data_IF_829214529464
#
_entry.id   IF_829214529464
#
_cell.length_a   1.000
_cell.length_b   1.000
_cell.length_c   1.000
_cell.angle_alpha   90.00
_cell.angle_beta   90.00
_cell.angle_gamma   90.00
#
_symmetry.space_group_name_H-M   'P 1'
#
loop_
_entity.id
_entity.type
_entity.pdbx_description
1 polymer ?
#
# COMPACT_ATOMS: atom_id res chain seq x y z
N UNK A 1 26.87 9.33 -6.33
CA UNK A 1 27.22 9.58 -8.00
C UNK A 1 26.25 8.92 -8.81
N UNK A 2 25.64 7.25 -8.63
CA UNK A 2 24.76 6.89 -9.74
C UNK A 2 23.76 7.09 -9.18
N UNK A 3 22.89 7.84 -8.41
CA UNK A 3 21.57 8.66 -8.16
C UNK A 3 21.25 10.03 -9.13
N UNK A 4 22.18 10.87 -9.30
CA UNK A 4 21.63 11.50 -10.53
C UNK A 4 22.57 11.25 -11.42
N UNK A 5 23.61 10.31 -11.69
CA UNK A 5 23.44 9.97 -13.33
C UNK A 5 22.03 8.90 -13.71
N UNK A 6 21.70 8.30 -12.35
CA UNK A 6 20.51 7.39 -13.35
C UNK A 6 19.42 8.69 -13.50
N UNK A 7 19.19 9.67 -12.74
CA UNK A 7 18.11 10.84 -12.71
C UNK A 7 18.07 11.67 -13.84
N UNK A 8 19.78 11.29 -14.32
CA UNK A 8 19.62 12.50 -15.41
C UNK A 8 19.40 11.56 -16.64
N UNK A 9 19.49 10.26 -16.86
CA UNK A 9 19.45 9.35 -17.63
C UNK A 9 17.87 9.26 -17.98
N UNK A 10 16.59 8.60 -16.95
CA UNK A 10 15.40 8.81 -16.50
C UNK A 10 14.67 9.84 -16.65
N UNK A 11 15.28 11.02 -16.92
CA UNK A 11 14.60 12.84 -17.36
C UNK A 11 13.46 12.60 -17.78
N UNK A 12 13.69 12.34 -19.46
CA UNK A 12 13.08 12.03 -20.62
C UNK A 12 12.20 11.16 -20.22
N UNK A 13 11.90 10.21 -19.38
CA UNK A 13 10.63 9.05 -19.06
C UNK A 13 9.75 9.02 -17.85
N UNK A 14 10.28 9.72 -17.07
CA UNK A 14 9.94 10.32 -15.29
C UNK A 14 9.27 11.86 -15.81
N UNK A 15 7.98 11.95 -15.65
CA UNK A 15 7.53 13.52 -15.96
C UNK A 15 7.34 13.91 -14.22
N UNK A 16 8.27 13.61 -13.25
CA UNK A 16 8.08 14.53 -11.98
C UNK A 16 9.72 15.40 -11.80
N UNK A 17 9.72 16.34 -11.41
CA UNK A 17 10.89 16.98 -10.99
C UNK A 17 11.38 16.27 -10.38
N UNK A 18 12.41 15.28 -10.77
CA UNK A 18 13.42 15.25 -9.16
C UNK A 18 14.20 15.98 -8.58
N UNK A 19 13.04 16.71 -7.54
CA UNK A 19 14.16 17.59 -6.60
C UNK A 19 15.15 16.72 -5.67
N UNK A 20 16.37 16.50 -6.49
CA UNK A 20 17.52 15.82 -5.94
C UNK A 20 18.24 17.13 -4.59
N UNK A 21 17.68 16.41 -3.70
CA UNK A 21 18.07 17.04 -2.31
C UNK A 21 19.34 16.34 -1.63
N UNK A 22 20.01 16.75 -0.96
CA UNK A 22 20.43 15.96 0.48
C UNK A 22 20.25 15.83 1.51
N UNK A 23 19.08 14.92 1.83
CA UNK A 23 18.05 14.22 3.43
C UNK A 23 18.82 13.61 4.23
N UNK A 24 19.59 14.52 5.12
CA UNK A 24 20.47 14.14 6.09
C UNK A 24 19.05 12.77 6.91
N UNK A 25 18.46 13.21 6.84
CA UNK A 25 17.10 12.24 8.19
C UNK A 25 17.10 10.83 7.51
N UNK A 26 16.86 11.18 6.02
CA UNK A 26 16.73 9.63 5.46
C UNK A 26 17.98 9.14 5.08
N UNK A 27 19.19 9.93 4.83
CA UNK A 27 20.35 8.91 5.02
C UNK A 27 20.53 8.45 6.46
N UNK A 28 20.92 9.24 7.59
CA UNK A 28 20.48 8.48 8.68
C UNK A 28 19.53 7.43 8.81
N UNK A 29 18.42 7.24 8.67
CA UNK A 29 18.23 6.31 8.30
C UNK A 29 18.18 5.05 7.65
N UNK A 30 18.58 5.78 6.52
CA UNK A 30 19.08 4.33 6.09
C UNK A 30 20.22 3.65 6.29
N UNK A 31 21.07 4.35 6.85
CA UNK A 31 22.65 3.84 7.71
C UNK A 31 22.07 2.99 8.78
N UNK A 32 20.86 3.56 9.56
CA UNK A 32 20.71 2.83 10.72
C UNK A 32 20.33 1.28 10.30
N UNK A 33 19.05 1.77 9.59
CA UNK A 33 18.52 -0.06 8.73
C UNK A 33 20.25 -0.64 8.40
N UNK A 34 20.72 -0.42 7.53
CA UNK A 34 22.11 -1.07 6.94
C UNK A 34 22.97 -1.47 8.01
N UNK A 35 22.95 -0.93 8.69
CA UNK A 35 24.02 -1.54 10.14
C UNK A 35 23.07 -2.56 10.69
N UNK A 36 22.14 -2.31 11.35
CA UNK A 36 20.93 -3.07 12.30
C UNK A 36 21.23 -4.19 11.52
N UNK A 37 21.02 -4.39 10.22
CA UNK A 37 21.05 -5.62 8.86
C UNK A 37 22.28 -6.30 8.90
N UNK A 38 23.25 -5.59 9.01
CA UNK A 38 24.64 -6.07 9.29
C UNK A 38 25.01 -7.27 10.10
N UNK A 39 24.54 -6.25 11.42
CA UNK A 39 24.42 -6.78 13.02
C UNK A 39 24.32 -8.13 13.08
N UNK A 40 22.55 -7.80 12.90
CA UNK A 40 21.92 -9.22 12.73
C UNK A 40 22.29 -10.16 11.98
N UNK A 41 22.92 -10.09 10.59
CA UNK A 41 23.18 -11.11 9.64
C UNK A 41 24.89 -11.33 10.14
N UNK A 42 26.00 -10.76 10.90
CA UNK A 42 26.85 -10.80 11.07
C UNK A 42 27.36 -11.46 12.63
N UNK A 43 26.23 -11.15 13.65
CA UNK A 43 25.91 -11.42 15.08
C UNK A 43 26.40 -13.31 15.15
N UNK A 44 25.54 -14.04 14.45
CA UNK A 44 25.84 -15.14 14.56
C UNK A 44 26.72 -16.11 14.21
N UNK A 45 27.05 -15.65 12.62
CA UNK A 45 28.64 -16.11 12.23
C UNK A 45 29.78 -15.74 13.29
N UNK A 46 29.77 -14.75 13.95
CA UNK A 46 30.65 -13.95 14.37
C UNK A 46 30.80 -15.03 16.22
N UNK A 47 29.78 -15.25 16.75
CA UNK A 47 29.02 -15.75 17.78
C UNK A 47 29.38 -17.25 17.52
N UNK A 48 29.72 -17.96 16.03
CA UNK A 48 30.43 -18.80 16.61
C UNK A 48 31.19 -19.63 16.31
N UNK A 49 32.36 -18.29 15.45
CA UNK A 49 33.79 -17.92 15.65
C UNK A 49 34.23 -17.99 16.60
N UNK A 50 33.68 -17.22 17.36
CA UNK A 50 34.07 -17.16 19.05
C UNK A 50 33.76 -18.35 19.71
N UNK A 51 33.29 -19.30 19.57
CA UNK A 51 33.08 -20.64 20.33
C UNK A 51 33.60 -21.52 19.94
N UNK A 52 34.70 -21.53 18.74
CA UNK A 52 35.71 -22.41 18.29
C UNK A 52 36.54 -22.55 18.89
N UNK A 53 36.71 -23.82 19.77
CA UNK A 53 37.93 -23.73 20.04
C UNK A 53 39.46 -23.81 19.96
N UNK A 54 40.34 -23.52 20.41
CA UNK A 54 41.41 -23.58 19.87
C UNK A 54 42.48 -25.16 18.96
N UNK A 55 41.74 -25.57 20.30
CA UNK A 55 42.55 -27.52 19.93
C UNK A 55 41.22 -27.81 18.48
N UNK A 56 40.56 -27.67 17.99
CA UNK A 56 40.02 -27.96 16.67
C UNK A 56 40.25 -26.88 15.25
N UNK A 57 41.40 -26.23 15.98
CA UNK A 57 42.07 -25.63 14.28
C UNK A 57 43.70 -26.63 14.67
N UNK A 58 43.90 -26.85 15.22
CA UNK A 58 45.12 -28.08 15.11
C UNK A 58 44.81 -29.40 14.71
N UNK A 59 43.75 -29.57 14.70
CA UNK A 59 42.82 -31.36 14.30
C UNK A 59 41.94 -30.59 12.93
N UNK A 60 42.49 -31.41 12.07
CA UNK A 60 41.95 -31.38 10.65
C UNK A 60 40.35 -31.63 10.61
N UNK A 61 39.65 -31.74 11.80
CA UNK A 61 38.09 -32.11 12.59
C UNK A 61 37.79 -30.83 11.61
N UNK A 62 37.33 -30.76 10.53
CA UNK A 62 36.62 -29.63 9.76
C UNK A 62 35.59 -29.09 10.49
N UNK A 63 35.60 -27.60 9.95
CA UNK A 63 34.65 -26.67 10.67
C UNK A 63 33.23 -26.67 11.11
N UNK A 64 33.04 -28.16 10.96
CA UNK A 64 31.73 -28.27 11.30
C UNK A 64 30.99 -27.88 13.21
N UNK A 65 31.14 -27.08 13.17
CA UNK A 65 30.95 -26.05 14.54
C UNK A 65 29.34 -26.09 14.62
N UNK A 66 29.20 -27.71 15.28
CA UNK A 66 27.83 -28.10 15.54
C UNK A 66 27.37 -27.22 16.93
N UNK A 67 26.28 -26.72 16.15
CA UNK A 67 25.38 -25.69 17.17
C UNK A 67 24.96 -24.25 17.12
N UNK A 68 23.94 -24.12 17.61
CA UNK A 68 23.88 -22.62 17.91
C UNK A 68 24.61 -22.15 18.44
N UNK A 69 24.86 -20.90 18.56
CA UNK A 69 25.88 -19.97 19.24
C UNK A 69 25.20 -19.81 20.58
N UNK A 70 26.09 -19.16 21.67
CA UNK A 70 25.60 -19.11 22.86
C UNK A 70 24.63 -18.45 22.81
N UNK A 71 23.10 -18.66 23.67
CA UNK A 71 22.01 -18.14 24.34
C UNK A 71 22.13 -16.34 23.69
N UNK A 72 23.27 -15.33 24.62
CA UNK A 72 23.37 -14.08 24.31
C UNK A 72 23.48 -13.74 22.65
N UNK A 73 24.17 -14.53 21.97
CA UNK A 73 24.06 -13.81 20.43
C UNK A 73 23.04 -14.14 19.64
N UNK A 74 22.31 -15.49 20.26
CA UNK A 74 21.24 -15.66 19.38
C UNK A 74 19.86 -14.38 20.42
N UNK A 75 20.28 -14.15 21.16
CA UNK A 75 19.27 -13.22 21.56
C UNK A 75 19.25 -11.63 21.07
N UNK A 76 20.37 -11.61 21.05
CA UNK A 76 21.14 -10.18 20.56
C UNK A 76 20.62 -10.17 19.00
N UNK A 77 20.62 -11.34 18.62
CA UNK A 77 20.25 -11.26 16.49
C UNK A 77 18.81 -10.80 16.66
N UNK A 78 18.15 -11.98 17.71
CA UNK A 78 16.88 -11.13 17.71
C UNK A 78 16.84 -10.50 18.34
N UNK A 79 16.66 -9.63 19.12
CA UNK A 79 16.43 -8.26 19.88
C UNK A 79 16.65 -7.27 18.33
N UNK A 80 17.51 -7.32 17.60
CA UNK A 80 18.21 -6.72 16.25
C UNK A 80 16.82 -7.01 15.57
N UNK A 81 16.31 -8.32 15.50
CA UNK A 81 15.30 -8.32 13.56
C UNK A 81 14.16 -7.86 14.25
N UNK A 82 13.95 -7.78 15.74
CA UNK A 82 12.41 -6.94 16.29
C UNK A 82 13.20 -5.33 16.45
N UNK A 83 13.84 -5.10 16.73
CA UNK A 83 14.07 -3.40 16.60
C UNK A 83 13.79 -3.38 14.50
N UNK A 84 14.37 -3.92 14.08
CA UNK A 84 14.37 -4.10 12.77
C UNK A 84 12.72 -3.71 12.11
N UNK A 85 11.86 -4.64 12.76
CA UNK A 85 10.62 -4.60 12.34
C UNK A 85 9.85 -3.74 13.07
N UNK A 86 9.95 -3.12 14.45
CA UNK A 86 9.56 -2.16 15.03
C UNK A 86 9.62 -0.77 14.20
N UNK A 87 10.72 -0.38 13.46
CA UNK A 87 11.23 0.26 12.64
C UNK A 87 10.86 0.43 11.64
N UNK A 88 10.28 -0.72 11.15
CA UNK A 88 9.79 -0.98 9.64
C UNK A 88 8.42 -0.21 10.09
N UNK A 89 7.63 -1.25 10.82
CA UNK A 89 6.23 -0.48 10.83
C UNK A 89 6.16 0.73 11.67
N UNK A 90 6.73 1.27 12.18
CA UNK A 90 6.71 2.74 13.37
C UNK A 90 7.09 4.16 11.73
N UNK A 91 7.91 3.43 11.29
CA UNK A 91 7.94 4.56 10.10
C UNK A 91 7.34 4.45 8.57
N UNK A 92 6.26 3.53 8.19
CA UNK A 92 5.57 3.33 7.31
C UNK A 92 4.64 4.55 7.23
N UNK A 93 4.35 4.93 5.96
CA UNK A 93 2.99 5.63 6.49
C UNK A 93 2.26 4.96 6.65
N UNK A 94 1.64 3.94 6.40
CA UNK A 94 0.34 2.73 7.04
C UNK A 94 1.37 1.65 7.56
N UNK A 95 0.50 1.86 8.74
CA UNK A 95 1.30 0.59 9.99
C UNK A 95 0.46 -0.78 9.73
N UNK A 96 -0.64 -0.67 9.32
CA UNK A 96 -1.49 -2.23 8.79
C UNK A 96 -0.71 -2.28 7.57
N UNK A 97 -0.60 -1.88 6.87
CA UNK A 97 0.46 -2.53 5.42
C UNK A 97 1.48 -3.17 6.30
N UNK A 98 2.16 -2.26 6.80
CA UNK A 98 3.58 -2.52 7.04
C UNK A 98 3.49 -3.89 8.10
N UNK A 99 2.62 -3.89 8.68
CA UNK A 99 2.56 -4.87 9.97
C UNK A 99 2.45 -6.20 9.09
N UNK A 100 1.45 -6.30 8.44
CA UNK A 100 0.78 -7.17 7.25
C UNK A 100 2.43 -7.87 6.82
N UNK A 101 2.92 -6.97 6.05
CA UNK A 101 4.34 -7.21 5.23
C UNK A 101 5.32 -7.79 6.18
N UNK A 102 5.66 -7.47 6.97
CA UNK A 102 6.35 -8.26 7.99
C UNK A 102 6.15 -9.52 8.67
N UNK A 103 4.66 -9.56 9.03
CA UNK A 103 3.67 -10.89 9.40
C UNK A 103 4.31 -12.03 8.15
N UNK A 104 3.75 -11.49 6.75
CA UNK A 104 4.11 -12.06 5.74
C UNK A 104 5.52 -12.41 5.58
N UNK A 105 6.22 -12.04 5.58
CA UNK A 105 7.77 -12.31 5.75
C UNK A 105 8.05 -13.18 6.77
N UNK A 106 7.79 -13.52 7.74
CA UNK A 106 7.82 -14.33 8.66
C UNK A 106 7.25 -15.38 8.58
N UNK A 107 6.09 -15.61 8.22
CA UNK A 107 5.56 -16.60 8.00
C UNK A 107 5.77 -17.08 6.59
N UNK A 108 6.38 -16.38 5.40
CA UNK A 108 7.64 -16.88 4.16
C UNK A 108 8.53 -17.50 4.54
N UNK A 109 9.12 -16.94 5.80
CA UNK A 109 10.45 -17.83 5.89
C UNK A 109 9.99 -19.32 7.01
N UNK A 110 9.05 -19.00 7.47
CA UNK A 110 8.33 -20.33 8.35
C UNK A 110 7.67 -21.73 6.96
N UNK A 111 7.21 -20.99 6.11
CA UNK A 111 7.11 -21.90 4.96
C UNK A 111 7.78 -22.61 4.35
N UNK A 112 9.00 -21.95 4.40
CA UNK A 112 10.45 -22.37 3.33
C UNK A 112 10.77 -22.83 3.92
N UNK A 113 11.03 -22.68 5.71
CA UNK A 113 11.90 -23.95 6.41
C UNK A 113 11.23 -25.27 6.69
N UNK A 114 9.14 -24.83 6.37
CA UNK A 114 8.74 -26.64 6.71
C UNK A 114 8.93 -27.22 5.23
N UNK A 115 8.85 -26.42 4.05
CA UNK A 115 9.23 -27.18 3.04
C UNK A 115 10.15 -27.80 2.49
N UNK A 116 11.38 -27.54 3.27
CA UNK A 116 12.89 -27.98 3.44
C UNK A 116 13.08 -29.03 4.70
N UNK A 117 11.94 -28.61 4.90
CA UNK A 117 12.24 -29.82 6.21
C UNK A 117 10.95 -31.14 5.90
N UNK A 118 10.11 -30.89 5.28
CA UNK A 118 9.36 -31.64 4.48
C UNK A 118 9.89 -32.64 3.01
N UNK A 119 10.84 -31.90 2.35
CA UNK A 119 11.43 -32.55 1.32
C UNK A 119 12.81 -33.63 2.15
N UNK A 120 13.43 -32.92 3.07
CA UNK A 120 14.87 -33.98 4.07
C UNK A 120 13.45 -35.15 4.56
N UNK A 121 12.29 -34.87 4.82
CA UNK A 121 11.17 -36.08 5.41
C UNK A 121 10.92 -37.04 4.42
N UNK A 122 10.70 -36.67 3.47
CA UNK A 122 10.17 -37.43 2.72
C UNK A 122 11.36 -38.18 1.39
N UNK A 123 12.55 -37.70 1.37
CA UNK A 123 13.90 -38.05 0.83
C UNK A 123 14.03 -39.27 2.06
N UNK A 124 13.78 -38.84 3.68
CA UNK A 124 14.57 -40.13 4.78
C UNK A 124 13.18 -41.38 4.71
N UNK A 125 12.25 -41.12 3.91
CA UNK A 125 10.93 -42.10 3.51
C UNK A 125 11.07 -42.51 2.07
N UNK A 126 12.15 -42.31 1.50
CA UNK A 126 12.20 -42.95 -0.01
C UNK A 126 12.81 -44.54 -0.11
N UNK A 127 12.05 -45.27 -1.30
CA UNK A 127 11.94 -46.61 -0.97
C UNK A 127 13.95 -46.87 -1.48
N UNK A 128 14.57 -47.59 -1.10
CA UNK A 128 15.55 -48.11 -1.60
C UNK A 128 15.95 -48.24 -3.04
N UNK A 129 16.67 -47.08 -4.09
CA UNK A 129 16.95 -47.01 -5.43
C UNK A 129 18.03 -47.92 -5.75
N UNK A 130 17.87 -48.89 -6.87
CA UNK A 130 18.44 -49.66 -7.20
C UNK A 130 20.22 -48.86 -7.65
N UNK A 131 19.99 -47.73 -8.50
CA UNK A 131 21.08 -46.96 -8.61
C UNK A 131 21.71 -46.50 -7.94
N UNK A 132 23.28 -46.72 -7.90
CA UNK A 132 24.22 -46.13 -7.01
C UNK A 132 24.14 -44.90 -6.84
N UNK A 133 24.18 -43.87 -8.12
CA UNK A 133 24.15 -42.39 -8.09
C UNK A 133 22.84 -41.45 -7.10
N UNK A 134 21.82 -42.62 -7.64
CA UNK A 134 20.30 -41.82 -6.79
C UNK A 134 20.20 -42.22 -5.33
N UNK A 135 21.09 -43.22 -4.76
CA UNK A 135 20.57 -43.61 -3.57
C UNK A 135 21.97 -42.14 -2.93
N UNK A 136 23.10 -42.35 -3.54
CA UNK A 136 23.74 -41.55 -3.00
C UNK A 136 22.99 -39.94 -2.83
N UNK A 137 22.92 -39.51 -4.23
CA UNK A 137 22.16 -38.25 -3.94
C UNK A 137 21.12 -37.97 -2.80
N UNK A 138 19.77 -39.18 -2.59
CA UNK A 138 18.65 -39.28 -1.81
C UNK A 138 19.07 -39.21 -0.34
N UNK A 139 20.60 -39.81 -0.08
CA UNK A 139 21.13 -40.12 1.28
C UNK A 139 22.18 -38.54 1.65
N UNK A 140 22.53 -37.67 0.46
CA UNK A 140 23.11 -36.57 0.75
C UNK A 140 22.13 -35.20 1.29
N UNK A 141 20.34 -35.51 0.43
CA UNK A 141 19.32 -34.62 1.26
C UNK A 141 19.02 -34.89 2.40
N UNK A 142 18.92 -36.10 3.07
CA UNK A 142 18.37 -36.35 4.52
C UNK A 142 19.43 -36.35 5.46
N UNK A 143 20.68 -36.69 5.60
CA UNK A 143 21.87 -36.73 5.78
C UNK A 143 21.70 -35.73 7.45
N UNK A 144 22.39 -36.07 8.68
CA UNK A 144 22.55 -34.88 9.45
C UNK A 144 23.36 -33.68 8.68
N UNK A 145 23.10 -32.91 8.58
CA UNK A 145 24.09 -32.07 8.02
C UNK A 145 23.92 -31.09 6.65
N UNK A 146 22.76 -31.54 5.92
CA UNK A 146 22.67 -31.66 4.73
C UNK A 146 22.23 -30.15 4.27
N UNK A 147 22.58 -29.67 2.75
CA UNK A 147 23.01 -28.35 2.59
C UNK A 147 21.17 -28.01 2.27
N UNK A 148 20.38 -28.94 2.17
CA UNK A 148 19.08 -29.05 1.78
C UNK A 148 18.18 -27.55 2.67
N UNK A 149 18.20 -27.78 3.57
CA UNK A 149 17.41 -26.49 3.94
C UNK A 149 17.99 -25.44 3.72
N UNK A 150 18.93 -24.87 3.73
CA UNK A 150 20.03 -23.90 3.63
C UNK A 150 19.73 -23.35 1.85
N UNK A 151 19.58 -24.66 1.08
CA UNK A 151 19.78 -24.26 -0.22
C UNK A 151 18.09 -24.09 -0.53
N UNK A 152 16.88 -24.78 0.01
CA UNK A 152 16.09 -24.42 -0.04
C UNK A 152 15.60 -23.26 0.50
N UNK A 153 15.89 -22.68 1.56
CA UNK A 153 15.65 -21.27 1.75
C UNK A 153 16.48 -20.27 0.89
N UNK A 154 17.31 -20.05 0.71
CA UNK A 154 18.19 -18.91 -0.61
C UNK A 154 17.40 -19.37 -1.59
N UNK A 155 17.27 -20.39 -2.32
CA UNK A 155 16.56 -20.53 -3.37
C UNK A 155 15.28 -20.07 -3.39
N UNK A 156 14.03 -20.30 -2.41
CA UNK A 156 12.73 -19.83 -1.94
C UNK A 156 12.68 -18.34 -1.59
N UNK A 157 13.45 -17.88 -0.93
CA UNK A 157 13.75 -16.40 -0.86
C UNK A 157 13.82 -15.81 -2.16
N UNK A 158 14.85 -15.99 -2.88
CA UNK A 158 15.34 -15.72 -4.04
C UNK A 158 14.20 -15.36 -4.95
N UNK A 159 13.21 -16.26 -5.35
CA UNK A 159 12.39 -16.61 -6.03
C UNK A 159 10.67 -15.82 -5.53
N UNK A 160 11.16 -15.76 -3.98
CA UNK A 160 10.07 -15.52 -3.66
C UNK A 160 9.75 -13.33 -3.52
N UNK A 161 11.06 -13.39 -3.49
CA UNK A 161 11.86 -12.11 -3.96
C UNK A 161 11.41 -11.40 -5.42
N UNK A 162 11.91 -12.41 -6.40
CA UNK A 162 11.41 -11.82 -7.95
C UNK A 162 9.62 -12.18 -8.04
N UNK A 163 8.51 -13.30 -7.38
CA UNK A 163 7.87 -13.16 -7.24
C UNK A 163 6.98 -12.30 -6.71
N UNK A 164 7.53 -11.48 -5.97
CA UNK A 164 6.93 -10.31 -5.20
C UNK A 164 7.27 -9.35 -6.04
N UNK A 165 8.42 -9.17 -6.63
CA UNK A 165 8.18 -7.96 -7.85
C UNK A 165 7.37 -8.07 -8.79
N UNK A 166 7.46 -9.27 -9.42
CA UNK A 166 6.28 -9.76 -10.58
C UNK A 166 5.00 -9.34 -10.47
N UNK A 167 4.63 -9.34 -9.46
CA UNK A 167 3.19 -9.83 -8.66
C UNK A 167 2.99 -7.92 -8.16
N UNK A 168 4.05 -7.26 -7.62
CA UNK A 168 3.66 -5.81 -6.98
C UNK A 168 3.82 -4.84 -8.64
N UNK A 169 4.59 -4.99 -9.84
CA UNK A 169 4.61 -4.37 -11.03
C UNK A 169 3.25 -4.89 -12.02
N UNK A 170 3.07 -5.86 -11.65
CA UNK A 170 1.44 -6.15 -12.36
C UNK A 170 0.40 -5.93 -11.64
N UNK A 171 0.35 -5.61 -10.39
CA UNK A 171 -0.61 -4.62 -9.41
C UNK A 171 -0.52 -2.89 -10.21
N UNK A 172 0.35 -2.88 -10.06
CA UNK A 172 0.41 -1.60 -10.60
C UNK A 172 0.32 -1.15 -11.57
N UNK A 173 0.93 -1.72 -12.50
CA UNK A 173 -0.09 -1.03 -13.92
C UNK A 173 -1.24 -1.76 -13.85
N UNK A 174 -1.82 -3.00 -13.16
CA UNK A 174 -3.55 -3.09 -13.56
C UNK A 174 -4.20 -1.68 -12.89
N UNK A 175 -3.26 -1.00 -11.54
CA UNK A 175 -3.98 0.21 -10.88
C UNK A 175 -3.99 0.96 -11.71
N UNK A 176 -2.49 1.25 -12.60
CA UNK A 176 -2.76 2.68 -13.38
C UNK A 176 -3.81 2.49 -14.81
N UNK A 177 -3.92 1.11 -15.50
CA UNK A 177 -4.64 0.77 -16.63
C UNK A 177 -5.63 0.51 -16.33
N UNK A 178 -6.08 -0.05 -15.35
CA UNK A 178 -7.54 -0.36 -15.09
C UNK A 178 -8.43 0.78 -14.43
N UNK A 179 -8.07 1.72 -14.13
CA UNK A 179 -8.95 3.09 -13.23
C UNK A 179 -9.31 4.07 -14.58
N UNK A 180 -8.99 3.49 -16.19
CA UNK A 180 -9.51 4.60 -17.21
C UNK A 180 -10.56 3.30 -17.28
N UNK A 181 -12.05 3.91 -16.74
CA UNK A 181 -12.93 3.00 -17.09
C UNK A 181 -13.04 2.77 -18.94
N UNK A 182 -13.54 1.95 -19.52
CA UNK A 182 -13.73 2.01 -20.86
C UNK A 182 -15.17 2.69 -21.57
N UNK A 183 -15.82 3.48 -20.39
CA UNK A 183 -16.35 4.62 -20.28
C UNK A 183 -16.30 5.76 -20.03
N UNK A 184 -15.06 5.81 -19.80
CA UNK A 184 -14.50 7.75 -19.24
C UNK A 184 -14.86 8.73 -20.23
N UNK A 185 -14.75 9.63 -20.28
CA UNK A 185 -15.28 10.89 -21.05
C UNK A 185 -13.92 11.20 -21.57
N UNK A 186 -14.34 11.08 -23.32
CA UNK A 186 -12.89 11.93 -23.83
C UNK A 186 -12.46 13.02 -24.13
N UNK A 187 -13.54 13.84 -23.64
CA UNK A 187 -13.29 15.14 -23.11
C UNK A 187 -14.30 15.40 -22.01
N UNK A 188 -13.91 16.77 -21.21
CA UNK A 188 -14.63 17.69 -20.10
C UNK A 188 -14.60 18.67 -20.67
N UNK A 189 -15.71 19.47 -20.95
CA UNK A 189 -16.04 20.51 -20.87
C UNK A 189 -16.49 21.49 -19.62
N UNK A 190 -15.78 22.19 -18.92
CA UNK A 190 -16.23 22.83 -17.74
C UNK A 190 -16.29 24.43 -17.78
N UNK A 191 -16.98 25.22 -17.34
CA UNK A 191 -16.95 25.99 -16.85
C UNK A 191 -18.45 27.14 -18.00
N UNK A 192 -19.05 26.15 -18.11
CA UNK A 192 -20.17 25.56 -19.14
C UNK A 192 -21.41 27.07 -18.34
N UNK A 193 -21.70 28.16 -18.94
CA UNK A 193 -22.83 29.02 -18.09
C UNK A 193 -24.31 28.47 -18.37
N UNK A 194 -24.57 28.47 -17.45
CA UNK A 194 -26.01 27.76 -17.29
C UNK A 194 -27.00 28.18 -18.84
N UNK A 195 -26.49 29.19 -19.41
CA UNK A 195 -27.87 30.03 -20.46
C UNK A 195 -26.93 29.49 -21.68
N UNK A 196 -26.08 29.16 -21.82
CA UNK A 196 -24.99 28.23 -22.95
C UNK A 196 -25.36 27.14 -22.98
N UNK A 197 -26.01 26.17 -21.78
CA UNK A 197 -25.90 24.67 -21.97
C UNK A 197 -26.40 23.88 -23.27
N UNK A 198 -27.87 24.50 -23.34
CA UNK A 198 -28.84 24.07 -24.30
C UNK A 198 -28.32 24.14 -25.68
N UNK A 199 -27.47 25.82 -26.20
CA UNK A 199 -26.57 25.92 -27.68
C UNK A 199 -25.63 24.79 -27.51
N UNK A 200 -24.98 24.86 -26.15
CA UNK A 200 -23.67 24.17 -26.64
C UNK A 200 -24.16 22.36 -27.23
N UNK A 201 -25.21 22.17 -26.38
CA UNK A 201 -25.53 20.61 -26.40
C UNK A 201 -26.62 20.22 -27.87
N UNK A 202 -27.03 21.90 -28.35
CA UNK A 202 -27.05 21.53 -29.52
C UNK A 202 -26.20 21.75 -30.93
N UNK A 203 -24.49 21.85 -30.54
CA UNK A 203 -23.75 21.93 -31.06
C UNK A 203 -23.20 20.89 -31.03
N UNK A 204 -23.16 20.30 -30.05
CA UNK A 204 -22.48 18.80 -29.89
C UNK A 204 -23.28 17.77 -30.42
N UNK A 205 -24.36 17.76 -30.46
CA UNK A 205 -25.35 17.24 -31.30
C UNK A 205 -25.08 17.08 -32.88
N UNK A 206 -24.69 18.15 -33.13
CA UNK A 206 -24.60 18.41 -35.03
C UNK A 206 -23.22 17.67 -34.90
N UNK A 207 -22.06 17.99 -34.55
CA UNK A 207 -20.39 18.15 -34.61
C UNK A 207 -20.50 16.59 -34.33
N UNK A 208 -21.20 15.68 -32.87
CA UNK A 208 -20.82 14.74 -32.72
C UNK A 208 -22.00 13.96 -32.58
N UNK A 209 -22.95 13.50 -33.74
CA UNK A 209 -24.11 12.78 -33.95
C UNK A 209 -23.88 11.69 -33.08
N UNK A 210 -22.61 10.94 -32.72
CA UNK A 210 -23.06 9.45 -32.39
C UNK A 210 -21.95 9.51 -30.68
N UNK A 211 -22.00 10.63 -30.63
CA UNK A 211 -21.61 10.71 -28.73
C UNK A 211 -22.16 11.19 -28.07
N UNK A 212 -21.91 10.53 -26.64
CA UNK A 212 -23.14 10.80 -25.54
C UNK A 212 -22.51 12.08 -24.30
N UNK A 213 -23.51 12.51 -24.41
CA UNK A 213 -23.21 13.91 -24.06
C UNK A 213 -23.72 13.56 -22.06
N UNK A 214 -23.57 13.50 -20.90
CA UNK A 214 -23.86 14.03 -19.65
C UNK A 214 -24.14 15.56 -19.41
N UNK A 215 -24.62 15.93 -19.07
CA UNK A 215 -24.71 17.15 -18.23
C UNK A 215 -24.94 16.79 -16.73
N UNK A 216 -23.81 17.06 -16.00
CA UNK A 216 -23.55 17.52 -14.40
C UNK A 216 -23.42 18.92 -14.03
N UNK A 217 -24.43 19.65 -13.53
CA UNK A 217 -24.64 20.84 -12.45
C UNK A 217 -23.33 21.17 -11.77
N UNK A 218 -22.42 21.93 -11.53
CA UNK A 218 -21.55 21.88 -10.73
C UNK A 218 -21.18 22.97 -10.59
N UNK A 219 -21.02 23.49 -8.89
CA UNK A 219 -20.40 24.60 -7.98
C UNK A 219 -19.67 24.68 -7.43
N UNK A 220 -19.07 26.05 -7.06
CA UNK A 220 -18.00 25.53 -5.82
C UNK A 220 -18.67 26.09 -4.52
N UNK A 221 -18.58 25.31 -3.33
CA UNK A 221 -18.32 25.83 -2.06
C UNK A 221 -17.45 25.39 -0.79
N UNK A 222 -17.38 26.15 -0.02
CA UNK A 222 -16.30 25.83 1.17
C UNK A 222 -17.11 25.85 2.44
N UNK A 223 -16.37 24.16 3.08
CA UNK A 223 -17.15 23.84 4.20
C UNK A 223 -16.99 24.85 5.21
N UNK A 224 -18.13 25.60 5.56
CA UNK A 224 -17.78 26.67 7.05
C UNK A 224 -17.91 25.81 8.51
N UNK A 225 -19.15 25.24 8.85
CA UNK A 225 -19.32 24.69 10.26
C UNK A 225 -19.79 23.22 9.54
N UNK A 226 -19.59 22.60 10.42
CA UNK A 226 -20.08 21.08 10.80
C UNK A 226 -20.89 21.24 12.31
N UNK A 227 -21.90 20.61 12.05
CA UNK A 227 -22.90 20.91 13.52
C UNK A 227 -22.91 22.04 14.12
N UNK A 228 -22.65 23.16 13.11
CA UNK A 228 -22.82 24.59 14.11
C UNK A 228 -22.09 24.55 14.39
N UNK A 229 -20.65 24.09 14.55
CA UNK A 229 -18.99 24.31 14.73
C UNK A 229 -18.40 24.79 13.88
N UNK A 230 -17.76 25.85 13.79
CA UNK A 230 -16.65 26.69 12.92
C UNK A 230 -15.71 25.61 12.62
N UNK A 231 -15.50 25.82 10.97
CA UNK A 231 -14.76 24.11 10.60
C UNK A 231 -12.76 24.46 11.47
N UNK A 232 -12.39 25.89 11.56
CA UNK A 232 -11.74 26.37 12.03
C UNK A 232 -10.92 25.73 13.48
N UNK A 233 -12.24 25.44 14.33
CA UNK A 233 -12.55 25.01 15.99
C UNK A 233 -12.25 23.06 15.56
N UNK A 234 -12.65 22.60 14.85
CA UNK A 234 -13.16 21.08 14.51
C UNK A 234 -11.75 20.38 14.60
N UNK A 235 -11.25 19.55 15.23
CA UNK A 235 -10.25 18.38 15.46
C UNK A 235 -10.61 17.67 14.79
N UNK A 236 -10.16 17.69 13.28
CA UNK A 236 -9.96 16.38 12.40
C UNK A 236 -8.92 15.39 12.21
N UNK A 237 -9.13 14.08 11.96
CA UNK A 237 -8.02 13.62 11.76
C UNK A 237 -7.03 14.17 10.32
N UNK A 238 -5.41 14.36 10.27
CA UNK A 238 -4.87 14.43 9.43
C UNK A 238 -5.21 14.07 7.90
N UNK A 239 -5.67 12.97 7.97
CA UNK A 239 -6.48 12.24 6.86
C UNK A 239 -7.29 12.82 6.14
N UNK A 240 -8.57 13.60 7.40
CA UNK A 240 -9.55 13.76 6.47
C UNK A 240 -9.91 15.69 6.53
N UNK A 241 -8.59 16.54 7.08
CA UNK A 241 -8.50 17.36 6.82
C UNK A 241 -8.56 18.29 5.78
N UNK A 242 -8.31 17.54 4.21
CA UNK A 242 -8.41 18.19 2.75
C UNK A 242 -9.48 18.11 2.77
N UNK A 243 -11.02 17.45 3.19
CA UNK A 243 -12.24 17.63 2.91
C UNK A 243 -12.66 19.16 3.50
N UNK A 244 -12.25 19.68 4.78
CA UNK A 244 -12.53 20.93 4.88
C UNK A 244 -11.59 22.64 4.53
N UNK A 245 -10.62 21.82 3.72
CA UNK A 245 -9.50 22.83 3.14
C UNK A 245 -10.26 23.21 1.80
N UNK A 246 -10.00 23.99 1.11
CA UNK A 246 -10.62 25.00 0.17
C UNK A 246 -12.02 24.91 -0.09
N UNK A 247 -12.24 25.32 -1.39
CA UNK A 247 -13.61 24.62 -2.28
C UNK A 247 -13.90 23.83 -2.79
N UNK A 248 -14.71 22.97 -2.80
CA UNK A 248 -15.40 21.96 -3.17
C UNK A 248 -16.35 21.93 -4.31
N UNK A 249 -16.38 21.16 -5.38
CA UNK A 249 -17.32 20.65 -6.22
C UNK A 249 -18.83 20.43 -5.21
N UNK A 250 -20.06 20.75 -5.92
CA UNK A 250 -20.87 20.75 -5.15
C UNK A 250 -22.21 20.56 -6.12
N UNK A 251 -22.65 19.19 -6.55
CA UNK A 251 -23.69 19.12 -7.39
C UNK A 251 -24.94 19.47 -7.01
N UNK A 252 -25.82 20.05 -8.18
CA UNK A 252 -27.52 19.97 -7.32
C UNK A 252 -28.38 19.46 -8.38
N UNK A 253 -28.01 18.14 -9.03
CA UNK A 253 -28.69 17.32 -9.49
C UNK A 253 -30.09 17.27 -8.79
N UNK A 254 -31.08 16.90 -9.15
CA UNK A 254 -32.55 16.41 -8.43
C UNK A 254 -32.15 14.66 -8.04
N UNK A 255 -32.00 14.28 -9.46
CA UNK A 255 -31.70 12.62 -9.33
C UNK A 255 -30.28 12.08 -8.85
N UNK A 256 -30.47 11.09 -8.77
CA UNK A 256 -28.95 10.34 -7.96
C UNK A 256 -28.65 9.84 -9.02
N UNK A 257 -26.97 10.37 -9.26
CA UNK A 257 -25.91 10.27 -10.46
C UNK A 257 -25.56 8.35 -10.69
N UNK A 258 -25.76 8.38 -11.85
CA UNK A 258 -25.60 6.74 -12.08
C UNK A 258 -24.49 5.82 -11.83
N UNK A 259 -23.00 6.74 -11.43
CA UNK A 259 -21.93 6.36 -11.10
C UNK A 259 -21.85 6.64 -9.24
N UNK A 260 -23.08 6.50 -8.50
CA UNK A 260 -23.24 6.77 -7.13
C UNK A 260 -24.01 5.53 -6.53
N UNK A 261 -23.34 4.96 -5.69
CA UNK A 261 -23.94 3.51 -4.86
C UNK A 261 -24.58 4.66 -3.38
N UNK A 262 -25.77 4.15 -2.77
CA UNK A 262 -25.97 4.83 -1.53
C UNK A 262 -25.39 3.70 -0.50
N UNK A 263 -24.64 3.73 0.41
CA UNK A 263 -24.02 3.15 1.48
C UNK A 263 -24.81 3.05 2.28
N UNK A 264 -25.75 4.38 2.85
CA UNK A 264 -26.19 4.68 4.09
C UNK A 264 -27.75 5.70 3.89
N UNK A 265 -28.60 5.62 4.56
CA UNK A 265 -29.78 6.06 3.96
C UNK A 265 -30.57 6.23 2.70
N UNK A 266 -31.44 6.88 2.90
CA UNK A 266 -32.28 7.28 1.20
C UNK A 266 -31.69 8.31 0.26
N UNK A 267 -32.65 8.31 -1.12
CA UNK A 267 -32.54 9.53 -1.36
C UNK A 267 -33.71 10.41 -1.33
N UNK A 268 -33.42 11.55 -1.47
CA UNK A 268 -34.89 12.73 -1.13
C UNK A 268 -35.49 11.84 -2.79
N UNK A 269 -37.37 12.47 -3.01
CA UNK A 269 -37.70 12.58 -3.72
C UNK A 269 -37.65 13.18 -4.37
N UNK A 270 -38.12 13.02 -5.98
CA UNK A 270 -37.90 14.67 -7.09
C UNK A 270 -38.60 16.00 -6.82
N UNK A 271 -39.46 15.82 -5.65
CA UNK A 271 -40.88 16.57 -5.62
C UNK A 271 -40.12 17.51 -3.89
N UNK A 272 -39.21 16.92 -3.73
CA UNK A 272 -38.57 17.33 -1.92
C UNK A 272 -38.43 18.75 -1.71
N UNK A 273 -39.48 19.42 -0.93
CA UNK A 273 -39.31 20.78 -0.42
C UNK A 273 -39.26 21.01 1.02
N UNK A 274 -38.55 20.34 1.53
CA UNK A 274 -38.46 20.24 3.23
C UNK A 274 -37.34 21.15 3.06
N UNK A 275 -36.31 20.75 4.49
CA UNK A 275 -35.50 21.46 4.87
C UNK A 275 -33.97 20.78 3.81
N UNK A 276 -33.05 21.41 3.43
CA UNK A 276 -32.25 21.23 2.80
C UNK A 276 -31.47 19.82 3.13
N UNK A 277 -31.56 19.26 2.34
CA UNK A 277 -30.73 17.60 2.16
C UNK A 277 -29.65 18.03 1.77
N UNK A 278 -28.53 16.96 1.74
CA UNK A 278 -26.99 17.05 1.48
C UNK A 278 -26.63 15.66 1.11
N UNK A 279 -26.52 15.25 0.16
CA UNK A 279 -25.70 13.50 -0.07
C UNK A 279 -23.95 13.77 -0.15
N UNK A 280 -23.15 13.24 1.14
CA UNK A 280 -21.68 13.19 1.21
C UNK A 280 -21.17 11.83 0.61
N UNK A 281 -19.52 12.16 0.46
CA UNK A 281 -19.45 10.76 0.47
C UNK A 281 -19.12 10.04 1.30
N UNK A 282 -19.12 8.89 1.37
CA UNK A 282 -18.87 7.88 2.38
C UNK A 282 -17.55 7.87 3.07
N UNK A 283 -17.03 7.79 2.26
CA UNK A 283 -15.26 7.93 2.68
C UNK A 283 -14.75 9.00 3.30
N UNK A 284 -15.33 10.38 2.29
CA UNK A 284 -15.13 11.72 2.91
C UNK A 284 -15.87 12.14 4.94
N UNK A 285 -17.16 11.76 4.65
CA UNK A 285 -18.14 11.76 5.81
C UNK A 285 -16.99 10.70 6.96
N UNK A 286 -16.78 9.57 6.88
CA UNK A 286 -15.95 9.00 7.77
C UNK A 286 -14.90 9.21 8.38
N UNK A 287 -13.82 10.21 7.45
CA UNK A 287 -12.65 10.35 7.58
C UNK A 287 -12.51 11.91 8.60
N UNK A 288 -13.75 12.86 8.46
CA UNK A 288 -14.34 13.91 9.44
C UNK A 288 -15.48 13.35 10.28
N UNK A 289 -15.64 11.51 10.48
CA UNK A 289 -16.45 11.72 11.81
C UNK A 289 -17.97 12.02 11.63
N UNK A 290 -18.61 12.28 10.46
CA UNK A 290 -19.65 12.76 10.22
C UNK A 290 -20.91 12.01 10.42
N UNK A 291 -21.91 11.83 11.08
CA UNK A 291 -22.79 10.70 10.96
C UNK A 291 -24.06 11.28 10.13
N UNK A 292 -24.81 10.17 9.72
CA UNK A 292 -26.12 10.51 9.14
C UNK A 292 -26.96 11.69 10.08
N UNK A 293 -27.60 12.14 9.58
CA UNK A 293 -28.58 13.25 9.78
C UNK A 293 -27.72 14.52 10.99
N UNK A 294 -26.70 14.54 10.84
CA UNK A 294 -25.43 16.08 11.30
C UNK A 294 -25.80 16.87 10.27
N UNK A 295 -25.72 18.16 10.32
CA UNK A 295 -25.42 19.04 9.80
C UNK A 295 -24.52 19.83 9.10
N UNK A 296 -24.24 20.16 8.12
CA UNK A 296 -23.13 20.39 7.46
C UNK A 296 -23.45 21.90 7.21
N UNK A 297 -22.90 23.04 6.94
CA UNK A 297 -23.55 24.61 6.43
C UNK A 297 -22.25 24.53 5.10
N UNK A 298 -22.34 25.28 4.16
CA UNK A 298 -21.42 25.19 2.78
C UNK A 298 -21.54 26.70 2.36
N UNK A 299 -20.73 27.45 2.57
CA UNK A 299 -20.59 28.90 1.61
C UNK A 299 -20.91 28.65 -0.18
N UNK A 300 -21.58 29.04 -0.61
CA UNK A 300 -22.01 28.96 -1.92
C UNK A 300 -22.32 30.23 -2.96
N UNK A 301 -20.88 30.87 -3.48
CA UNK A 301 -21.34 31.94 -4.18
C UNK A 301 -21.68 32.95 -2.98
N UNK A 302 -20.85 32.96 -1.99
CA UNK A 302 -21.16 34.05 -0.68
C UNK A 302 -22.14 34.25 0.57
N UNK A 303 -23.18 33.13 -0.37
CA UNK A 303 -24.56 32.31 1.09
C UNK A 303 -24.03 31.46 1.45
N UNK A 304 -24.56 31.35 2.97
CA UNK A 304 -23.97 30.19 4.02
C UNK A 304 -25.39 29.00 3.99
N UNK A 305 -25.16 27.81 3.49
CA UNK A 305 -26.73 27.05 3.18
C UNK A 305 -26.17 26.24 4.15
N UNK A 306 -26.95 25.80 5.37
CA UNK A 306 -26.60 24.50 6.40
C UNK A 306 -27.60 23.56 6.00
N UNK A 307 -27.28 22.11 5.39
CA UNK A 307 -28.08 20.65 5.00
C UNK A 307 -27.65 19.63 6.21
N UNK A 308 -28.59 19.17 5.88
CA UNK A 308 -28.79 17.78 6.94
C UNK A 308 -27.85 16.69 5.92
N UNK A 309 -27.58 15.75 6.70
CA UNK A 309 -26.53 14.81 5.82
C UNK A 309 -27.82 13.58 5.29
N UNK A 310 -28.54 13.52 4.19
CA UNK A 310 -29.71 12.61 4.29
C UNK A 310 -29.38 11.38 4.07
N UNK A 311 -27.79 10.99 3.27
CA UNK A 311 -27.46 9.78 2.84
C UNK A 311 -25.54 10.10 2.95
N UNK A 312 -25.14 8.64 2.75
CA UNK A 312 -23.44 8.73 2.05
C UNK A 312 -23.80 8.08 0.94
N UNK A 313 -22.94 7.87 0.08
CA UNK A 313 -22.60 7.49 -1.13
C UNK A 313 -21.49 7.18 -1.35
N UNK A 314 -21.36 5.77 -2.02
CA UNK A 314 -20.03 5.54 -2.43
C UNK A 314 -19.40 6.41 -4.23
N UNK A 315 -18.66 7.09 -4.09
CA UNK A 315 -18.28 7.46 -5.40
C UNK A 315 -17.12 6.67 -6.22
N UNK A 316 -17.79 6.22 -7.10
CA UNK A 316 -16.35 5.62 -8.13
C UNK A 316 -16.51 6.69 -8.74
N UNK A 317 -14.62 7.43 -8.54
CA UNK A 317 -14.03 8.07 -9.25
C UNK A 317 -13.08 7.74 -10.65
#
# INVERSE_FOLDING_TARGET
AMPFAASAALQSVIPVPAEGGFYPGALAMAALFGLLVTLAFALLPLGRARDVPATALFREMGFESRGFPRLPYVAAAVGIALVLAALAILFSGDRRIASIFVGATVFAFLVLRLVGALVQWAASRSPRVRSVALRLALGNIHRPGALTPSVVLSLGLGLTLLVTLALIDGNLRRQISGSLPERAPNFFFVDIQSSDVDAFSALIGKEAPRGTLAKVPMLRGRVMALNGVDVGKVSVPAEGAWVLRGDRGLTYDAKMPANATLTQGTWWPEDYAGEPLVSFSAEEGRQIGLKLGDTVTVNVLGRNVTARIANFRQVEW
#
